data_IF_822588148197
#
_entry.id   IF_822588148197
#
_cell.length_a   1.000
_cell.length_b   1.000
_cell.length_c   1.000
_cell.angle_alpha   90.00
_cell.angle_beta   90.00
_cell.angle_gamma   90.00
#
_symmetry.space_group_name_H-M   'P 1'
#
loop_
_entity.id
_entity.type
_entity.pdbx_description
1 polymer ?
#
# COMPACT_ATOMS: atom_id res chain seq x y z
N UNK A 1 -10.21 5.60 -15.37
CA UNK A 1 -8.17 5.17 -16.19
C UNK A 1 -8.25 3.93 -16.82
N UNK A 2 -7.94 3.77 -18.38
CA UNK A 2 -7.30 2.70 -18.74
C UNK A 2 -6.06 2.15 -18.59
N UNK A 3 -5.91 0.94 -18.42
CA UNK A 3 -4.79 0.30 -18.22
C UNK A 3 -4.16 0.07 -16.84
N UNK A 4 -2.91 -0.72 -16.40
CA UNK A 4 -3.04 -1.47 -15.44
C UNK A 4 -2.36 -0.31 -14.38
N UNK A 5 -2.27 -0.56 -12.97
CA UNK A 5 -2.43 -0.21 -12.01
C UNK A 5 -0.46 -0.30 -11.80
N UNK A 6 0.15 0.81 -11.59
CA UNK A 6 1.34 0.63 -11.65
C UNK A 6 2.05 1.89 -11.14
N UNK A 7 2.81 1.39 -9.90
CA UNK A 7 3.53 2.24 -9.02
C UNK A 7 5.25 2.44 -9.45
N UNK A 8 5.55 3.36 -9.28
CA UNK A 8 7.02 3.58 -10.29
C UNK A 8 8.20 3.75 -8.65
N UNK A 9 9.15 3.11 -8.64
CA UNK A 9 10.02 3.15 -7.46
C UNK A 9 11.43 3.60 -8.51
N UNK A 10 12.16 4.57 -8.07
CA UNK A 10 13.47 4.77 -8.38
C UNK A 10 14.18 5.38 -7.32
N UNK A 11 15.11 4.79 -6.93
CA UNK A 11 16.24 4.82 -6.15
C UNK A 11 17.51 5.82 -6.28
N UNK A 12 17.41 6.58 -7.54
CA UNK A 12 18.70 7.33 -8.02
C UNK A 12 19.73 6.67 -9.21
N UNK A 13 19.43 5.27 -8.80
CA UNK A 13 20.07 4.36 -9.88
C UNK A 13 19.25 3.99 -10.98
N UNK A 14 18.48 3.21 -10.20
CA UNK A 14 17.48 1.90 -11.21
C UNK A 14 15.72 2.42 -10.72
N UNK A 15 15.18 2.23 -12.23
CA UNK A 15 13.71 2.12 -12.15
C UNK A 15 13.14 0.83 -11.44
N UNK A 16 12.15 0.80 -10.90
CA UNK A 16 11.82 -0.29 -10.48
C UNK A 16 10.06 -0.19 -10.50
N UNK A 17 9.51 -0.90 -11.75
CA UNK A 17 7.76 -0.79 -12.34
C UNK A 17 7.18 -1.90 -10.82
N UNK A 18 6.25 -1.25 -10.12
CA UNK A 18 5.34 -2.27 -9.16
C UNK A 18 4.22 -2.24 -9.50
N UNK A 19 4.02 -3.63 -10.33
CA UNK A 19 2.43 -3.58 -10.66
C UNK A 19 1.52 -4.00 -9.50
N UNK A 20 -0.09 -3.66 -9.90
CA UNK A 20 -0.58 -3.87 -8.55
C UNK A 20 -2.33 -4.03 -9.17
N UNK A 21 -3.44 -3.79 -8.52
CA UNK A 21 -4.94 -4.39 -8.84
C UNK A 21 -5.59 -2.80 -8.55
N UNK A 22 -5.82 -2.69 -9.75
CA UNK A 22 -6.98 -1.47 -9.53
C UNK A 22 -8.16 -2.11 -8.99
N UNK A 23 -8.57 -1.96 -8.09
CA UNK A 23 -9.90 -1.79 -7.23
C UNK A 23 -10.76 -0.61 -7.31
N UNK A 24 -12.00 -1.18 -8.54
CA UNK A 24 -13.21 -0.42 -8.03
C UNK A 24 -14.13 0.26 -7.04
N UNK A 25 -13.74 0.77 -5.86
CA UNK A 25 -13.97 0.88 -4.67
C UNK A 25 -13.32 2.54 -4.48
N UNK A 26 -13.67 3.64 -3.18
CA UNK A 26 -13.22 4.59 -2.93
C UNK A 26 -12.72 4.28 -1.36
N UNK A 27 -11.82 4.72 -1.13
CA UNK A 27 -11.77 5.12 0.53
C UNK A 27 -10.76 6.04 0.98
N UNK A 28 -10.35 6.12 1.91
CA UNK A 28 -9.81 6.59 3.01
C UNK A 28 -8.56 6.18 3.59
N UNK A 29 -7.05 6.96 3.18
CA UNK A 29 -6.08 6.44 4.39
C UNK A 29 -5.06 5.66 3.37
N UNK A 30 -5.30 5.25 2.40
CA UNK A 30 -4.65 4.38 1.63
C UNK A 30 -2.81 4.86 1.48
N UNK A 31 -2.71 6.25 1.47
CA UNK A 31 -1.40 6.63 1.00
C UNK A 31 -1.10 6.42 2.30
N UNK A 32 -1.36 7.44 3.89
CA UNK A 32 -0.96 7.47 4.83
C UNK A 32 -0.71 5.89 5.58
N UNK A 33 -1.64 4.75 5.22
CA UNK A 33 -1.02 3.80 5.22
C UNK A 33 0.24 2.87 4.75
N UNK A 34 0.26 3.48 3.06
CA UNK A 34 1.47 3.47 2.86
C UNK A 34 2.90 3.67 3.45
N UNK A 35 2.87 5.06 3.05
CA UNK A 35 3.90 5.89 3.95
C UNK A 35 4.63 4.89 5.82
N UNK A 36 3.32 5.09 6.34
CA UNK A 36 3.41 4.48 8.06
C UNK A 36 4.26 3.09 7.80
N UNK A 37 3.74 2.10 6.54
CA UNK A 37 4.11 0.83 6.29
C UNK A 37 5.55 0.65 6.00
N UNK A 38 5.58 1.59 5.12
CA UNK A 38 6.81 1.58 4.51
C UNK A 38 8.12 2.17 5.95
N UNK A 39 8.11 3.12 6.23
CA UNK A 39 8.76 3.61 7.84
C UNK A 39 8.71 2.46 8.76
N UNK A 40 7.85 1.61 9.04
CA UNK A 40 7.65 0.94 10.19
C UNK A 40 8.12 -0.43 9.17
N UNK A 41 8.45 -1.18 8.20
CA UNK A 41 9.21 -1.81 7.71
C UNK A 41 11.02 -1.28 7.80
N UNK A 42 10.99 0.17 7.31
CA UNK A 42 12.08 0.23 7.54
C UNK A 42 13.00 0.24 8.36
N UNK A 43 12.28 0.76 9.64
CA UNK A 43 12.42 0.55 10.98
C UNK A 43 12.80 -1.20 11.82
N UNK A 44 12.22 -1.34 10.73
CA UNK A 44 12.47 -3.26 11.77
C UNK A 44 13.72 -3.67 10.30
N UNK A 45 14.82 -3.00 10.08
CA UNK A 45 15.82 -3.21 8.80
C UNK A 45 15.70 -3.72 7.66
N UNK A 46 14.07 -3.61 7.23
CA UNK A 46 13.96 -4.12 5.79
C UNK A 46 14.91 -2.92 4.45
N UNK A 47 15.61 -3.75 3.55
CA UNK A 47 15.92 -2.95 2.25
C UNK A 47 14.71 -1.98 1.80
N UNK A 48 14.99 -0.51 1.30
CA UNK A 48 14.23 0.29 0.99
C UNK A 48 13.00 -0.48 0.35
N UNK A 49 13.74 -1.12 -1.50
CA UNK A 49 12.50 -1.49 -1.98
C UNK A 49 11.35 -2.63 -1.32
N UNK A 50 12.79 -3.49 -0.44
CA UNK A 50 11.52 -4.77 0.13
C UNK A 50 10.68 -3.86 0.85
N UNK A 51 10.72 -3.01 1.66
CA UNK A 51 9.87 -2.13 2.44
C UNK A 51 8.76 -1.72 1.86
N UNK A 52 9.35 -0.73 0.73
CA UNK A 52 8.01 -0.31 -0.06
C UNK A 52 6.84 -1.62 -0.81
N UNK A 53 8.04 -2.57 -1.40
CA UNK A 53 6.98 -3.70 -1.72
C UNK A 53 6.33 -4.51 -0.57
N UNK A 54 6.50 -4.69 0.65
CA UNK A 54 5.52 -5.25 1.79
C UNK A 54 4.61 -4.20 1.92
N UNK A 55 5.01 -2.93 2.33
CA UNK A 55 4.02 -1.93 2.57
C UNK A 55 2.90 -1.97 1.64
N UNK A 56 3.18 -1.66 0.18
CA UNK A 56 1.85 -2.31 -0.73
C UNK A 56 1.26 -3.71 -0.48
N UNK A 57 2.00 -4.33 -0.36
CA UNK A 57 1.17 -5.65 -0.06
C UNK A 57 0.06 -5.45 1.27
N UNK A 58 0.33 -4.86 2.22
CA UNK A 58 -0.57 -4.43 3.38
C UNK A 58 -0.79 -3.38 3.00
N UNK A 59 -1.31 -2.57 2.34
CA UNK A 59 -2.30 -1.24 1.39
C UNK A 59 -3.05 -2.91 0.80
N UNK A 60 -2.70 -3.53 -0.55
CA UNK A 60 -4.11 -3.89 -1.32
C UNK A 60 -4.33 -4.97 -0.51
N UNK A 61 -4.30 -5.53 0.76
CA UNK A 61 -4.79 -6.26 1.61
C UNK A 61 -5.84 -5.51 2.79
N UNK A 62 -5.32 -4.58 2.91
CA UNK A 62 -6.47 -3.41 3.66
C UNK A 62 -7.64 -2.87 3.02
N UNK A 63 -7.01 -2.71 1.98
CA UNK A 63 -8.34 -2.17 0.60
C UNK A 63 -9.06 -3.10 0.70
N UNK A 64 -9.09 -4.76 0.19
CA UNK A 64 -9.89 -5.82 0.31
C UNK A 64 -10.32 -5.95 1.95
N UNK A 65 -10.21 -5.63 2.86
CA UNK A 65 -10.53 -5.46 4.30
C UNK A 65 -11.05 -4.11 4.82
N UNK A 66 -11.12 -3.28 3.67
CA UNK A 66 -11.45 -1.97 4.50
C UNK A 66 -13.18 -2.07 4.61
N UNK A 67 -13.40 -0.48 5.87
CA UNK A 67 -14.59 -1.24 6.67
C UNK A 67 -15.31 0.41 6.24
N UNK A 68 -16.68 0.46 6.43
CA UNK A 68 -17.37 1.64 6.78
C UNK A 68 -17.07 2.23 8.19
N UNK A 69 -16.94 3.00 8.87
CA UNK A 69 -17.06 3.77 9.96
C UNK A 69 -17.77 4.75 10.41
N UNK A 70 -18.61 5.39 8.98
CA UNK A 70 -19.66 6.28 9.57
C UNK A 70 -20.21 6.34 7.68
N UNK A 71 -21.04 7.63 7.82
CA UNK A 71 -21.73 7.66 5.98
C UNK A 71 -20.92 8.27 5.40
N UNK A 72 -19.29 8.25 5.44
CA UNK A 72 -18.84 8.53 4.06
C UNK A 72 -18.14 7.64 3.32
N UNK A 73 -16.98 7.55 2.90
CA UNK A 73 -16.17 6.69 2.04
C UNK A 73 -15.59 5.75 3.18
N UNK A 74 -15.45 4.31 2.35
CA UNK A 74 -14.67 3.37 3.39
C UNK A 74 -13.22 3.70 3.82
N UNK A 75 -12.61 3.07 4.74
CA UNK A 75 -11.64 3.62 5.61
C UNK A 75 -10.57 2.35 5.41
N UNK A 76 -9.32 1.94 4.44
CA UNK A 76 -8.53 1.44 4.83
C UNK A 76 -8.75 0.42 6.28
N UNK A 77 -8.65 -1.01 6.08
CA UNK A 77 -7.90 -1.62 7.45
C UNK A 77 -6.52 -1.53 7.64
N UNK A 78 -6.01 -0.17 8.40
CA UNK A 78 -4.28 -0.40 8.64
C UNK A 78 -3.98 -1.12 9.54
N UNK A 79 -4.82 -2.15 10.06
CA UNK A 79 -4.29 -2.87 11.16
C UNK A 79 -3.63 -4.22 10.41
N UNK A 80 -4.10 -4.60 9.81
CA UNK A 80 -3.73 -5.68 8.66
C UNK A 80 -2.18 -6.36 8.82
N UNK A 81 -2.02 -7.37 9.30
CA UNK A 81 -0.89 -8.19 9.16
C UNK A 81 -0.60 -8.54 8.18
N UNK A 82 0.64 -8.55 7.58
CA UNK A 82 1.08 -9.35 6.88
C UNK A 82 1.55 -11.06 7.28
N UNK A 83 1.18 -12.35 7.09
CA UNK A 83 1.43 -13.16 7.28
C UNK A 83 2.94 -13.36 7.38
N UNK A 84 3.43 -14.30 8.26
CA UNK A 84 5.03 -14.81 8.15
C UNK A 84 5.52 -15.16 6.86
#
# INVERSE_FOLDING_TARGET
MKGPLVDVFYDGRRMVRLGGRRYRKELHGAGCTLAASTTAYLALGFPLLAAVRRARRKVALGFRASYRAGRGVDIINSQIRLGR
#
